data_IF_944498872025
#
_entry.id   IF_944498872025
#
_cell.length_a   1.000
_cell.length_b   1.000
_cell.length_c   1.000
_cell.angle_alpha   90.00
_cell.angle_beta   90.00
_cell.angle_gamma   90.00
#
_symmetry.space_group_name_H-M   'P 1'
#
loop_
_entity.id
_entity.type
_entity.pdbx_description
1 polymer ?
#
# COMPACT_ATOMS: atom_id res chain seq x y z
N UNK A 1 -42.54 -17.58 -1.95
CA UNK A 1 -42.49 -16.26 -2.42
C UNK A 1 -40.93 -16.49 -2.00
N UNK A 2 -39.43 -16.64 -2.73
CA UNK A 2 -38.57 -17.07 -2.37
C UNK A 2 -37.79 -15.17 -2.53
N UNK A 3 -37.24 -15.22 -0.82
CA UNK A 3 -36.35 -13.95 -0.44
C UNK A 3 -35.40 -14.12 -1.55
N UNK A 4 -35.09 -13.06 -1.98
CA UNK A 4 -33.94 -12.84 -2.91
C UNK A 4 -32.96 -12.67 -1.80
N UNK A 5 -31.62 -12.49 -1.57
CA UNK A 5 -30.72 -12.73 -0.64
C UNK A 5 -30.22 -10.94 -0.79
N UNK A 6 -30.36 -10.39 -0.08
CA UNK A 6 -29.53 -8.91 0.02
C UNK A 6 -28.72 -9.00 -0.84
N UNK A 7 -28.33 -7.74 -1.59
CA UNK A 7 -27.64 -7.70 -2.83
C UNK A 7 -26.37 -7.13 -1.72
N UNK A 8 -24.83 -7.59 -1.86
CA UNK A 8 -23.97 -7.22 -0.75
C UNK A 8 -23.33 -5.44 -0.97
N UNK A 9 -23.59 -4.98 -0.16
CA UNK A 9 -23.73 -3.39 -0.38
C UNK A 9 -22.36 -3.22 -0.52
N UNK A 10 -21.85 -3.22 -2.27
CA UNK A 10 -20.64 -2.37 -2.83
C UNK A 10 -19.77 -1.35 -2.16
N UNK A 11 -19.20 -2.36 -1.34
CA UNK A 11 -18.25 -1.63 -0.79
C UNK A 11 -17.55 -0.06 -1.30
N UNK A 12 -18.24 0.67 -1.42
CA UNK A 12 -17.61 2.02 -1.92
C UNK A 12 -16.31 2.49 -0.35
N UNK A 13 -15.09 1.77 -1.53
CA UNK A 13 -14.27 1.89 -0.30
C UNK A 13 -13.80 3.04 0.58
N UNK A 14 -14.12 3.33 1.65
CA UNK A 14 -14.09 4.37 2.28
C UNK A 14 -12.39 4.61 2.14
N UNK A 15 -12.14 6.07 2.27
CA UNK A 15 -10.49 6.55 1.81
C UNK A 15 -9.76 6.01 2.78
N UNK A 16 -8.85 4.82 2.36
CA UNK A 16 -7.78 4.44 3.42
C UNK A 16 -7.38 5.40 4.31
N UNK A 17 -7.23 5.66 5.67
CA UNK A 17 -7.31 6.15 6.60
C UNK A 17 -5.99 6.62 6.42
N UNK A 18 -5.41 7.66 6.72
CA UNK A 18 -4.11 7.98 6.54
C UNK A 18 -3.08 7.57 7.34
N UNK A 19 -1.42 7.36 6.85
CA UNK A 19 -0.48 6.73 8.05
C UNK A 19 0.17 7.89 8.93
N UNK A 20 0.34 7.73 9.80
CA UNK A 20 1.47 9.04 10.48
C UNK A 20 2.64 9.14 9.23
N UNK A 21 3.48 9.94 9.32
CA UNK A 21 4.44 10.40 8.62
C UNK A 21 5.92 9.78 9.05
N UNK A 22 5.77 9.35 10.75
CA UNK A 22 6.62 8.39 10.58
C UNK A 22 6.91 7.15 10.33
N UNK A 23 4.86 6.10 10.49
CA UNK A 23 5.31 5.05 9.84
C UNK A 23 4.89 5.03 8.33
N UNK A 24 5.14 5.91 7.75
CA UNK A 24 5.25 6.15 6.04
C UNK A 24 6.61 6.17 6.18
N UNK A 25 7.44 6.55 7.04
CA UNK A 25 8.92 7.18 6.81
C UNK A 25 9.50 5.59 7.03
N UNK A 26 8.94 5.03 8.45
CA UNK A 26 9.65 3.71 8.75
C UNK A 26 9.46 2.27 7.61
N UNK A 27 8.26 2.83 6.81
CA UNK A 27 8.03 1.32 6.13
C UNK A 27 8.45 1.59 4.75
N UNK A 28 8.37 2.69 4.16
CA UNK A 28 9.47 3.26 2.98
C UNK A 28 11.10 2.88 3.15
N UNK A 29 12.08 3.32 3.93
CA UNK A 29 12.89 2.60 4.96
C UNK A 29 13.37 1.18 4.68
N UNK A 30 12.32 0.51 5.15
CA UNK A 30 12.42 -1.44 4.92
C UNK A 30 12.37 -1.69 3.52
N UNK A 31 11.43 -1.18 2.96
CA UNK A 31 11.24 -1.44 1.60
C UNK A 31 12.30 -0.99 0.35
N UNK A 32 12.81 0.13 1.12
CA UNK A 32 14.12 0.93 -0.25
C UNK A 32 15.49 0.06 0.27
N UNK A 33 15.34 -0.52 1.59
CA UNK A 33 16.70 -1.62 2.11
C UNK A 33 16.60 -2.50 1.57
N UNK A 34 15.18 -3.20 1.55
CA UNK A 34 14.98 -4.54 0.50
C UNK A 34 15.33 -5.07 -0.47
N UNK A 35 14.98 -3.87 -1.24
CA UNK A 35 14.70 -3.52 -3.05
C UNK A 35 16.18 -3.26 -3.95
N UNK A 36 17.48 -2.86 -2.70
CA UNK A 36 18.81 -2.59 -2.56
C UNK A 36 19.65 -3.41 -1.85
N UNK A 37 19.23 -4.68 -1.58
CA UNK A 37 19.55 -5.99 -1.18
C UNK A 37 20.62 -5.18 0.72
N UNK A 38 20.42 -4.13 1.13
CA UNK A 38 20.82 -4.02 2.37
C UNK A 38 20.48 -4.27 3.21
N UNK A 39 20.09 -5.96 3.46
CA UNK A 39 19.47 -6.54 5.01
C UNK A 39 20.00 -5.89 6.22
N UNK A 40 21.24 -5.71 6.23
CA UNK A 40 21.59 -5.12 7.54
C UNK A 40 20.80 -3.74 8.31
N UNK A 41 20.67 -2.58 7.09
CA UNK A 41 19.47 -1.81 7.48
C UNK A 41 17.83 -2.23 7.52
N UNK A 42 17.74 -3.05 6.90
CA UNK A 42 16.34 -3.82 6.67
C UNK A 42 16.07 -4.45 8.37
N UNK A 43 16.96 -5.10 8.55
CA UNK A 43 17.16 -5.55 10.33
C UNK A 43 16.91 -4.45 11.73
N UNK A 44 17.76 -3.27 11.25
CA UNK A 44 17.64 -2.57 12.04
C UNK A 44 16.52 -1.51 12.19
N UNK A 45 15.77 -1.64 10.83
CA UNK A 45 14.26 -0.68 11.10
C UNK A 45 13.45 -1.52 11.52
N UNK A 46 13.48 -2.82 11.46
CA UNK A 46 12.61 -3.98 11.91
C UNK A 46 12.65 -4.09 13.22
N UNK A 47 14.35 -4.08 13.73
CA UNK A 47 14.33 -4.23 15.26
C UNK A 47 13.71 -2.80 15.88
N UNK A 48 14.08 -1.30 15.42
CA UNK A 48 13.70 -0.09 15.78
C UNK A 48 12.00 0.17 15.85
N UNK A 49 11.21 -0.30 14.82
CA UNK A 49 9.71 -0.54 14.44
C UNK A 49 9.36 -1.59 15.44
N UNK A 50 9.51 -2.38 15.50
CA UNK A 50 9.08 -4.07 16.53
C UNK A 50 8.24 -4.77 14.92
N UNK A 51 8.90 -6.23 14.66
CA UNK A 51 8.24 -6.46 13.64
C UNK A 51 6.66 -6.85 13.56
N UNK A 52 5.81 -6.81 14.12
CA UNK A 52 4.58 -6.72 14.12
C UNK A 52 4.03 -5.69 13.87
N UNK A 53 3.93 -4.05 14.47
CA UNK A 53 4.15 -2.91 14.12
C UNK A 53 4.52 -2.76 12.66
N UNK A 54 5.95 -3.36 12.33
CA UNK A 54 6.51 -2.84 10.63
C UNK A 54 5.64 -3.62 9.96
N UNK A 55 4.85 -4.91 9.96
CA UNK A 55 4.13 -5.70 9.31
C UNK A 55 2.81 -4.69 9.21
N UNK A 56 2.23 -4.86 9.81
CA UNK A 56 0.72 -3.60 9.75
C UNK A 56 1.23 -2.43 8.71
N UNK A 57 2.21 -1.87 8.98
CA UNK A 57 2.82 -0.34 8.37
C UNK A 57 3.12 -1.26 6.63
N UNK A 58 3.40 -2.58 6.52
CA UNK A 58 3.50 -3.01 5.28
C UNK A 58 1.83 -3.26 4.58
N UNK A 59 1.41 -3.69 5.20
CA UNK A 59 -0.18 -4.10 4.89
C UNK A 59 -0.85 -3.03 4.66
N UNK A 60 -0.54 -1.86 5.33
CA UNK A 60 -1.30 0.08 4.90
C UNK A 60 -0.49 0.22 3.76
N UNK A 61 0.64 0.18 3.56
CA UNK A 61 1.65 0.60 2.20
C UNK A 61 0.78 -0.34 1.34
N UNK A 62 1.06 -1.65 1.45
CA UNK A 62 0.29 -2.24 0.18
C UNK A 62 -1.34 -1.92 -0.24
N UNK A 63 -2.00 -1.89 1.25
CA UNK A 63 -3.40 -1.21 0.60
C UNK A 63 -3.34 0.04 -0.15
N UNK A 64 -2.81 1.03 0.18
CA UNK A 64 -2.59 2.16 -0.44
C UNK A 64 -1.58 2.48 -2.34
N UNK A 65 -0.98 1.32 -2.15
CA UNK A 65 -0.63 1.51 -3.53
C UNK A 65 -1.39 -0.01 -4.46
N UNK A 66 -2.08 -1.25 -4.17
CA UNK A 66 -2.72 -1.98 -4.60
C UNK A 66 -3.81 -1.38 -5.21
N UNK A 67 -5.14 -0.64 -4.10
CA UNK A 67 -6.20 -0.39 -4.53
C UNK A 67 -6.41 0.90 -5.01
N UNK A 68 -5.63 2.13 -5.41
CA UNK A 68 -5.99 3.22 -6.03
C UNK A 68 -5.61 2.60 -7.59
N UNK A 69 -4.20 2.42 -7.48
CA UNK A 69 -3.41 1.72 -8.75
C UNK A 69 -4.62 0.82 -9.81
N UNK A 70 -5.06 -0.50 -8.90
CA UNK A 70 -5.87 -1.15 -9.30
C UNK A 70 -7.73 -0.16 -9.31
N UNK A 71 -8.09 0.49 -8.81
CA UNK A 71 -9.55 1.30 -8.96
C UNK A 71 -9.13 2.42 -9.91
N UNK A 72 -7.90 2.74 -10.98
CA UNK A 72 -8.50 3.47 -12.15
C UNK A 72 -9.33 2.92 -12.34
N UNK A 73 -9.87 4.35 -13.10
CA UNK A 73 -11.22 4.28 -13.97
C UNK A 73 -10.67 5.13 -15.28
N UNK A 74 -10.26 4.59 -16.48
CA UNK A 74 -9.80 5.16 -17.57
C UNK A 74 -10.85 5.84 -18.08
N UNK A 75 -12.40 5.26 -18.12
CA UNK A 75 -13.28 5.41 -18.98
C UNK A 75 -14.26 5.94 -18.39
N UNK A 76 -14.34 7.75 -18.78
CA UNK A 76 -15.25 8.76 -18.79
C UNK A 76 -15.88 8.87 -17.24
N UNK A 77 -15.52 8.35 -16.31
CA UNK A 77 -15.86 8.86 -14.97
C UNK A 77 -17.02 7.75 -14.58
N UNK A 78 -17.43 6.76 -15.81
CA UNK A 78 -18.76 5.59 -15.44
C UNK A 78 -17.75 3.86 -15.02
N UNK A 79 -17.95 3.14 -13.80
CA UNK A 79 -17.36 2.48 -14.28
C UNK A 79 -17.84 1.57 -15.03
N UNK A 80 -16.92 0.44 -15.47
CA UNK A 80 -16.87 -0.30 -16.58
C UNK A 80 -16.35 -1.97 -15.59
N UNK A 81 -16.70 -2.68 -16.45
CA UNK A 81 -16.65 -4.79 -16.34
C UNK A 81 -15.02 -4.69 -15.61
N UNK A 82 -14.09 -3.85 -16.69
CA UNK A 82 -12.97 -3.71 -16.18
C UNK A 82 -11.91 -2.97 -14.96
N UNK A 83 -12.96 -1.96 -15.07
CA UNK A 83 -12.51 -1.22 -13.44
C UNK A 83 -13.03 -2.03 -12.79
N UNK A 84 -14.05 -2.83 -12.60
CA UNK A 84 -14.90 -3.71 -11.33
C UNK A 84 -13.37 -4.87 -11.45
N UNK A 85 -13.26 -5.69 -12.45
CA UNK A 85 -12.06 -6.80 -12.36
C UNK A 85 -10.74 -6.02 -12.06
N UNK A 86 -10.11 -5.11 -12.14
CA UNK A 86 -9.40 -4.86 -11.37
C UNK A 86 -9.14 -4.12 -9.98
N UNK A 87 -10.12 -3.48 -9.61
CA UNK A 87 -10.51 -3.29 -8.10
C UNK A 87 -10.57 -4.54 -7.50
N UNK A 88 -11.11 -5.49 -7.71
CA UNK A 88 -10.89 -6.75 -7.14
C UNK A 88 -10.32 -7.39 -7.03
N UNK A 89 -9.03 -7.42 -7.98
CA UNK A 89 -7.55 -7.82 -8.14
C UNK A 89 -6.71 -6.77 -7.42
N UNK A 90 -6.74 -6.01 -6.82
CA UNK A 90 -6.52 -5.16 -6.07
C UNK A 90 -6.29 -5.47 -4.49
N UNK A 91 -7.88 -5.76 -4.51
CA UNK A 91 -8.26 -6.43 -3.08
C UNK A 91 -7.93 -7.44 -2.94
N UNK A 92 -7.43 -8.69 -3.88
CA UNK A 92 -7.35 -10.04 -3.93
C UNK A 92 -5.94 -9.98 -3.12
N UNK A 93 -5.18 -9.32 -3.86
CA UNK A 93 -3.72 -8.80 -3.46
C UNK A 93 -3.30 -8.40 -1.78
N UNK A 94 -4.43 -7.12 -1.72
CA UNK A 94 -4.32 -7.34 -0.21
C UNK A 94 -4.63 -8.76 0.60
N UNK A 95 -5.51 -9.18 0.52
CA UNK A 95 -6.37 -10.20 1.11
C UNK A 95 -4.90 -11.52 0.91
N UNK A 96 -4.09 -11.81 -0.11
CA UNK A 96 -2.86 -12.03 -0.14
C UNK A 96 -1.27 -11.75 1.15
N UNK A 97 -1.28 -10.57 1.01
CA UNK A 97 -0.38 -10.44 1.74
C UNK A 97 -0.87 -10.45 3.23
N UNK A 98 -2.06 -9.91 3.69
CA UNK A 98 -2.66 -9.84 5.35
C UNK A 98 -2.44 -11.63 5.78
N UNK A 99 -3.34 -12.28 4.63
CA UNK A 99 -3.66 -13.89 5.26
C UNK A 99 -2.53 -14.84 4.41
N UNK A 100 -1.76 -14.31 3.47
CA UNK A 100 -0.86 -15.81 2.53
C UNK A 100 0.30 -16.22 3.38
N UNK A 101 0.09 -17.60 3.82
CA UNK A 101 0.85 -17.96 4.35
C UNK A 101 2.37 -17.44 4.43
N UNK A 102 3.17 -17.28 2.30
CA UNK A 102 4.17 -16.86 2.34
C UNK A 102 4.34 -15.18 2.49
N UNK A 103 3.51 -14.83 2.63
CA UNK A 103 3.56 -13.02 2.31
C UNK A 103 3.20 -12.28 3.52
N UNK A 104 2.48 -13.16 4.71
CA UNK A 104 2.38 -12.06 5.91
C UNK A 104 3.58 -11.92 6.76
N UNK A 105 5.18 -12.72 6.02
CA UNK A 105 6.50 -12.23 6.90
C UNK A 105 6.52 -10.88 6.53
N UNK A 106 7.32 -10.33 6.68
CA UNK A 106 7.96 -8.75 6.66
C UNK A 106 8.76 -8.92 5.22
N UNK A 107 9.65 -9.91 5.25
CA UNK A 107 10.14 -10.34 3.50
C UNK A 107 8.88 -10.43 2.66
N UNK A 108 8.02 -11.67 3.02
CA UNK A 108 6.98 -11.52 2.01
C UNK A 108 6.21 -10.43 1.48
N UNK A 109 5.46 -9.75 2.42
CA UNK A 109 4.90 -8.34 2.17
C UNK A 109 5.90 -7.47 0.96
N UNK A 110 7.20 -7.35 1.79
CA UNK A 110 8.00 -6.23 0.65
C UNK A 110 8.03 -6.63 -0.50
N UNK A 111 7.97 -7.92 -0.36
CA UNK A 111 8.64 -8.56 -1.68
C UNK A 111 7.30 -8.69 -2.56
N UNK A 112 6.21 -8.51 -2.51
CA UNK A 112 5.19 -8.92 -2.87
C UNK A 112 4.68 -7.22 -3.44
N UNK A 113 4.81 -6.19 -2.82
CA UNK A 113 5.12 -4.62 -2.97
C UNK A 113 6.05 -4.52 -3.84
N UNK A 114 6.94 -4.92 -3.56
CA UNK A 114 8.19 -4.60 -5.00
C UNK A 114 8.29 -5.12 -5.90
N UNK A 115 7.68 -6.22 -6.26
CA UNK A 115 6.89 -7.49 -7.66
C UNK A 115 5.82 -6.49 -8.11
N UNK A 116 5.11 -6.19 -7.60
CA UNK A 116 3.80 -5.30 -8.08
C UNK A 116 4.16 -3.59 -8.58
N UNK A 117 4.95 -3.30 -7.83
CA UNK A 117 5.82 -1.84 -8.16
C UNK A 117 6.37 -2.18 -9.64
N UNK A 118 7.25 -3.39 -9.69
CA UNK A 118 8.15 -3.59 -10.68
C UNK A 118 6.96 -3.66 -11.69
N UNK A 119 6.11 -5.05 -11.84
CA UNK A 119 5.58 -5.21 -13.24
C UNK A 119 4.30 -4.23 -13.63
N UNK A 120 3.71 -3.27 -12.57
CA UNK A 120 2.58 -2.48 -12.78
C UNK A 120 3.11 -0.74 -13.20
N UNK A 121 3.78 -0.67 -12.37
CA UNK A 121 4.09 0.78 -12.16
C UNK A 121 5.40 1.49 -12.72
N UNK A 122 6.42 0.63 -13.04
CA UNK A 122 7.53 0.71 -14.00
C UNK A 122 7.51 0.86 -15.81
N UNK A 123 6.91 1.78 -15.93
CA UNK A 123 6.83 1.63 -17.72
C UNK A 123 7.83 2.06 -18.08
N UNK A 124 8.83 3.39 -17.35
CA UNK A 124 10.11 3.44 -17.93
C UNK A 124 11.03 3.93 -17.20
N UNK A 125 12.42 3.87 -16.99
CA UNK A 125 13.71 4.26 -16.45
C UNK A 125 13.92 4.77 -15.08
N UNK A 126 12.61 4.71 -14.22
CA UNK A 126 12.80 4.83 -12.59
C UNK A 126 12.64 3.21 -12.26
N UNK A 127 13.55 2.90 -12.48
CA UNK A 127 13.87 1.85 -11.60
C UNK A 127 13.15 1.46 -10.19
N UNK A 128 12.48 0.14 -9.56
CA UNK A 128 11.61 0.22 -8.55
C UNK A 128 11.77 0.65 -7.50
N UNK A 129 13.33 1.38 -6.78
CA UNK A 129 13.74 2.17 -5.83
C UNK A 129 13.18 3.72 -6.03
N UNK A 130 13.42 3.79 -7.22
CA UNK A 130 12.80 5.47 -8.13
C UNK A 130 11.55 5.49 -7.78
N UNK A 131 10.36 4.55 -8.46
CA UNK A 131 9.03 4.43 -7.53
C UNK A 131 8.71 4.67 -6.54
N UNK A 132 9.28 3.65 -5.64
CA UNK A 132 9.04 3.58 -4.08
C UNK A 132 9.62 5.16 -3.70
N UNK A 133 10.45 5.72 -3.84
CA UNK A 133 10.73 6.88 -3.32
C UNK A 133 9.71 7.73 -3.74
N UNK A 134 9.11 7.66 -5.24
CA UNK A 134 7.48 8.71 -5.60
C UNK A 134 6.59 8.28 -4.33
N UNK A 135 6.01 6.66 -4.23
CA UNK A 135 5.35 6.48 -3.45
C UNK A 135 5.50 7.00 -2.25
N UNK A 136 6.62 6.92 -1.46
CA UNK A 136 7.16 7.68 -0.38
C UNK A 136 6.83 9.01 -0.34
N UNK A 137 7.11 9.66 -1.56
CA UNK A 137 6.95 11.31 -1.15
C UNK A 137 5.48 11.95 -1.09
N UNK A 138 4.70 10.80 -1.90
CA UNK A 138 3.03 10.86 -2.00
C UNK A 138 2.67 10.60 -1.00
N UNK A 139 2.85 9.46 -0.02
CA UNK A 139 2.43 9.32 1.04
C UNK A 139 2.60 9.92 2.15
N UNK A 140 3.63 10.84 2.62
CA UNK A 140 4.25 11.93 2.80
C UNK A 140 3.48 13.21 3.00
N UNK A 141 3.03 13.42 2.13
CA UNK A 141 2.59 14.72 1.57
C UNK A 141 0.99 14.27 2.32
N UNK A 142 0.41 13.30 2.00
CA UNK A 142 -0.63 13.09 2.47
C UNK A 142 -0.89 12.68 3.73
N UNK A 143 -0.08 11.95 4.56
CA UNK A 143 0.27 12.16 5.60
C UNK A 143 0.49 13.38 6.68
N UNK A 144 1.52 14.24 6.39
CA UNK A 144 1.27 15.65 6.90
C UNK A 144 0.20 16.26 6.90
N UNK A 145 -0.64 16.73 5.79
CA UNK A 145 -1.76 17.10 5.29
C UNK A 145 -3.23 16.45 6.60
N UNK A 146 -2.93 15.29 6.32
CA UNK A 146 -4.07 14.24 7.65
C UNK A 146 -3.42 14.78 9.53
N UNK A 147 -1.96 14.95 9.33
CA UNK A 147 -1.55 15.22 11.17
C UNK A 147 -1.04 16.43 10.77
N UNK A 148 -1.72 17.43 10.52
CA UNK A 148 -1.04 18.74 10.83
C UNK A 148 -0.27 19.07 12.34
N UNK A 149 0.70 19.22 12.26
CA UNK A 149 1.45 19.73 13.81
C UNK A 149 0.34 20.74 14.08
N UNK A 150 -0.03 20.32 15.46
CA UNK A 150 -0.57 21.56 15.98
C UNK A 150 0.40 22.63 16.46
N UNK A 151 0.25 23.51 15.44
CA UNK A 151 0.89 24.97 15.80
C UNK A 151 0.17 25.09 17.04
N UNK A 152 0.83 25.10 18.08
CA UNK A 152 0.65 26.33 19.43
C UNK A 152 1.35 27.29 18.92
N UNK A 153 0.12 28.33 18.64
CA UNK A 153 0.15 29.72 18.86
C UNK A 153 1.10 29.98 19.96
N UNK A 154 1.53 30.34 20.38
CA UNK A 154 2.10 31.32 21.66
C UNK A 154 1.29 32.98 21.54
#
# INVERSE_FOLDING_TARGET
MLREPPMPENTITEPLAPMKPEDVAAAFAYLQARVVGDFDTACDVADDTGPEQLHRLLVDVAAHVFIPVTAVDDYHGEPCAHSFLAAALGRLLLELVVHGVCLSSLPGAADAISRFTANILTEDRRGVAGVLRQLEAAGMRQAMEAHPAHRTTA
#
